data_IF_367741804420
#
_entry.id   IF_367741804420
#
_cell.length_a   1.000
_cell.length_b   1.000
_cell.length_c   1.000
_cell.angle_alpha   90.00
_cell.angle_beta   90.00
_cell.angle_gamma   90.00
#
_symmetry.space_group_name_H-M   'P 1'
#
loop_
_entity.id
_entity.type
_entity.pdbx_description
1 polymer ?
#
# COMPACT_ATOMS: atom_id res chain seq x y z
N UNK A 1 8.53 -8.71 16.10
CA UNK A 1 7.50 -8.98 15.00
C UNK A 1 7.71 -9.38 13.76
N UNK A 2 7.76 -11.01 13.85
CA UNK A 2 8.31 -11.54 12.39
C UNK A 2 7.20 -11.53 11.33
N UNK A 3 7.08 -10.83 10.34
CA UNK A 3 6.34 -11.53 8.87
C UNK A 3 6.75 -12.52 8.13
N UNK A 4 5.56 -13.53 8.36
CA UNK A 4 5.88 -14.50 7.33
C UNK A 4 5.75 -14.28 6.17
N UNK A 5 6.63 -14.07 5.17
CA UNK A 5 6.43 -13.52 3.76
C UNK A 5 6.35 -15.15 2.88
N UNK A 6 5.18 -15.61 3.12
CA UNK A 6 4.91 -16.07 2.04
C UNK A 6 4.53 -16.42 0.99
N UNK A 7 5.08 -16.00 0.11
CA UNK A 7 4.90 -16.39 -1.49
C UNK A 7 4.61 -17.28 -2.25
N UNK A 8 2.51 -17.07 -1.66
CA UNK A 8 1.70 -18.66 -2.17
C UNK A 8 1.22 -17.90 -3.19
N UNK A 9 1.38 -18.39 -4.83
CA UNK A 9 1.53 -18.23 -6.01
C UNK A 9 0.20 -19.38 -5.87
N UNK A 10 -0.96 -18.92 -6.15
CA UNK A 10 -2.02 -19.79 -6.76
C UNK A 10 -2.14 -20.34 -7.79
N UNK A 11 -1.43 -22.04 -7.86
CA UNK A 11 -1.50 -22.77 -8.58
C UNK A 11 -3.52 -23.00 -9.28
N UNK A 12 -3.59 -22.52 -10.16
CA UNK A 12 -4.55 -22.53 -10.94
C UNK A 12 -4.98 -24.08 -11.14
N UNK A 13 -5.61 -25.14 -10.45
CA UNK A 13 -6.03 -26.84 -10.94
C UNK A 13 -7.40 -26.67 -11.07
N UNK A 14 -7.62 -27.57 -12.33
CA UNK A 14 -8.90 -27.70 -12.46
C UNK A 14 -9.92 -28.02 -11.91
N UNK A 15 -11.07 -28.02 -11.74
CA UNK A 15 -12.38 -28.95 -11.09
C UNK A 15 -12.70 -30.04 -11.35
N UNK A 16 -12.83 -30.95 -10.24
CA UNK A 16 -13.55 -32.39 -10.08
C UNK A 16 -14.68 -32.06 -9.84
N UNK A 17 -15.61 -32.74 -10.60
CA UNK A 17 -16.74 -32.71 -10.40
C UNK A 17 -17.40 -33.33 -8.91
N UNK A 18 -18.15 -32.76 -8.42
CA UNK A 18 -19.15 -33.50 -7.52
C UNK A 18 -20.59 -32.34 -6.93
N UNK A 19 -21.93 -33.23 -7.69
CA UNK A 19 -22.94 -32.76 -7.63
C UNK A 19 -23.80 -32.76 -6.23
N UNK A 20 -24.12 -31.76 -5.93
CA UNK A 20 -25.25 -32.23 -4.55
C UNK A 20 -25.94 -30.32 -5.15
N UNK A 21 -27.47 -30.78 -5.28
CA UNK A 21 -28.01 -29.25 -5.96
C UNK A 21 -28.46 -28.86 -4.51
N UNK A 22 -27.88 -27.43 -4.69
CA UNK A 22 -28.40 -25.84 -3.87
C UNK A 22 -28.35 -24.52 -4.90
N UNK A 23 -29.18 -23.90 -4.64
CA UNK A 23 -29.68 -22.29 -5.75
C UNK A 23 -28.63 -22.09 -5.69
N UNK A 24 -29.03 -21.68 -7.53
CA UNK A 24 -28.25 -20.90 -8.04
C UNK A 24 -28.22 -19.24 -7.84
N UNK A 25 -26.76 -19.69 -6.68
CA UNK A 25 -26.22 -18.25 -6.42
C UNK A 25 -25.59 -18.04 -7.95
N UNK A 26 -25.98 -17.23 -8.93
CA UNK A 26 -25.18 -16.43 -10.00
C UNK A 26 -24.14 -16.14 -9.01
N UNK A 27 -23.47 -16.93 -9.23
CA UNK A 27 -21.69 -16.31 -8.89
C UNK A 27 -21.07 -15.88 -10.55
N UNK A 28 -21.18 -14.50 -10.99
CA UNK A 28 -21.03 -13.90 -12.08
C UNK A 28 -19.29 -13.96 -11.34
N UNK A 29 -18.77 -14.72 -12.15
CA UNK A 29 -17.05 -14.82 -11.84
C UNK A 29 -16.65 -13.86 -12.77
N UNK A 30 -16.59 -12.58 -12.03
CA UNK A 30 -15.57 -11.51 -12.97
C UNK A 30 -14.49 -11.85 -13.25
N UNK A 31 -14.08 -11.42 -14.78
CA UNK A 31 -13.01 -11.92 -15.26
C UNK A 31 -11.74 -10.85 -14.73
N UNK A 32 -10.75 -11.36 -13.94
CA UNK A 32 -9.78 -10.72 -13.61
C UNK A 32 -8.87 -9.63 -14.87
N UNK A 33 -8.66 -8.40 -13.94
CA UNK A 33 -8.35 -7.67 -15.28
C UNK A 33 -9.22 -6.76 -16.05
N UNK A 34 -10.64 -7.08 -16.01
CA UNK A 34 -12.01 -6.36 -16.56
C UNK A 34 -12.22 -5.16 -15.60
N UNK A 35 -13.21 -4.10 -16.71
CA UNK A 35 -13.15 -2.85 -15.70
C UNK A 35 -14.52 -3.17 -15.00
N UNK A 36 -15.60 -4.17 -14.84
CA UNK A 36 -15.96 -4.86 -13.66
C UNK A 36 -15.18 -5.61 -12.32
N UNK A 37 -14.43 -6.13 -13.12
CA UNK A 37 -13.49 -6.40 -11.77
C UNK A 37 -12.93 -5.51 -11.14
N UNK A 38 -12.28 -4.19 -11.76
CA UNK A 38 -11.83 -3.05 -11.08
C UNK A 38 -12.76 -2.53 -10.44
N UNK A 39 -14.18 -2.31 -10.60
CA UNK A 39 -14.79 -1.80 -10.04
C UNK A 39 -15.39 -2.32 -8.60
N UNK A 40 -15.37 -3.53 -8.54
CA UNK A 40 -14.87 -4.35 -6.93
C UNK A 40 -13.95 -3.91 -5.96
N UNK A 41 -13.46 -3.33 -6.49
CA UNK A 41 -11.54 -3.05 -6.21
C UNK A 41 -12.06 -1.44 -5.44
N UNK A 42 -11.36 -1.37 -4.06
CA UNK A 42 -11.21 0.08 -2.81
C UNK A 42 -10.02 -0.45 -2.46
N UNK A 43 -8.91 -0.74 -2.61
CA UNK A 43 -7.96 -0.77 -1.80
C UNK A 43 -7.17 -2.13 -1.97
N UNK A 44 -6.32 -2.39 -0.63
CA UNK A 44 -5.76 -3.38 -0.51
C UNK A 44 -6.65 -4.40 0.37
N UNK A 45 -7.15 -5.85 -0.15
CA UNK A 45 -8.12 -6.75 0.33
C UNK A 45 -7.54 -7.95 1.43
N UNK A 46 -8.07 -7.94 3.09
CA UNK A 46 -7.51 -8.95 3.52
C UNK A 46 -8.66 -10.37 3.82
N UNK A 47 -8.24 -10.89 4.61
CA UNK A 47 -8.92 -12.40 4.95
C UNK A 47 -8.29 -12.35 6.07
N UNK A 48 -9.04 -12.55 7.25
CA UNK A 48 -8.25 -13.38 8.66
C UNK A 48 -8.26 -15.23 8.32
N UNK A 49 -6.33 -15.05 9.03
CA UNK A 49 -5.99 -16.00 8.99
C UNK A 49 -6.05 -16.38 10.69
N UNK A 50 -5.37 -17.87 10.80
CA UNK A 50 -5.57 -18.03 12.80
C UNK A 50 -5.11 -17.36 13.35
N UNK A 51 -3.43 -16.31 13.14
CA UNK A 51 -3.21 -15.81 14.26
C UNK A 51 -2.84 -14.28 13.27
N UNK A 52 -2.72 -14.43 12.07
CA UNK A 52 -2.58 -13.04 11.40
C UNK A 52 -3.95 -12.81 10.02
N UNK A 53 -3.69 -11.87 9.36
CA UNK A 53 -4.44 -10.75 8.36
C UNK A 53 -3.81 -11.29 7.16
N UNK A 54 -3.89 -12.05 6.12
CA UNK A 54 -3.51 -12.41 5.02
C UNK A 54 -3.98 -10.81 3.88
N UNK A 55 -3.28 -10.01 3.59
CA UNK A 55 -3.64 -8.70 2.63
C UNK A 55 -3.03 -8.96 0.92
N UNK A 56 -3.60 -8.50 0.41
CA UNK A 56 -3.38 -8.69 -1.24
C UNK A 56 -3.56 -7.05 -1.73
N UNK A 57 -2.96 -6.24 -2.07
CA UNK A 57 -2.56 -5.34 -3.06
C UNK A 57 -2.47 -5.48 -4.19
N UNK A 58 -3.27 -4.52 -4.46
CA UNK A 58 -3.57 -4.13 -6.16
C UNK A 58 -3.01 -3.11 -6.62
N UNK A 59 -2.04 -3.16 -7.66
CA UNK A 59 -2.30 -1.91 -8.83
C UNK A 59 -2.90 -1.79 -10.42
N UNK A 60 -3.30 -1.20 -10.39
CA UNK A 60 -3.79 -1.33 -12.19
C UNK A 60 -2.68 -0.02 -12.79
N UNK A 61 -2.59 -1.23 -13.88
CA UNK A 61 -1.81 -0.44 -14.93
C UNK A 61 -2.01 0.82 -15.96
N UNK A 62 -1.56 2.04 -15.74
CA UNK A 62 -3.07 2.60 -16.83
C UNK A 62 -2.53 2.16 -18.03
N UNK A 63 -0.98 1.90 -18.27
CA UNK A 63 -0.67 1.56 -20.12
C UNK A 63 -1.41 0.20 -20.45
N UNK A 64 -1.90 -0.24 -19.54
CA UNK A 64 -2.51 -1.80 -20.01
C UNK A 64 -1.67 -2.93 -19.72
N UNK A 65 -1.20 -3.83 -20.72
CA UNK A 65 -0.51 -4.93 -20.16
C UNK A 65 0.47 -5.14 -20.35
N UNK A 66 1.14 -5.95 -20.29
CA UNK A 66 2.74 -6.38 -20.48
C UNK A 66 3.62 -5.98 -21.84
N UNK A 67 2.59 -6.00 -23.21
CA UNK A 67 2.83 -5.78 -24.71
C UNK A 67 2.78 -4.16 -24.87
N UNK A 68 1.82 -3.17 -23.79
CA UNK A 68 1.87 -2.04 -24.26
C UNK A 68 2.31 -1.22 -23.03
N UNK A 69 2.87 -1.62 -21.73
CA UNK A 69 3.26 -0.90 -20.45
C UNK A 69 4.79 -0.81 -20.75
N UNK A 70 5.35 -0.30 -20.26
CA UNK A 70 6.94 -0.09 -20.13
C UNK A 70 6.96 -0.31 -18.49
N UNK A 71 6.11 -0.70 -17.56
CA UNK A 71 6.37 -0.86 -16.51
C UNK A 71 6.82 -2.01 -15.99
N UNK A 72 8.17 -2.23 -15.39
CA UNK A 72 9.05 -3.06 -14.98
C UNK A 72 8.80 -4.00 -13.79
N UNK A 73 8.36 -3.20 -12.98
CA UNK A 73 8.57 -3.42 -11.08
C UNK A 73 7.17 -2.36 -10.73
N UNK A 74 6.56 -2.66 -10.04
CA UNK A 74 5.82 -1.67 -8.51
C UNK A 74 6.44 -1.95 -7.48
N UNK A 75 6.93 -1.06 -6.98
CA UNK A 75 7.74 -1.40 -5.88
C UNK A 75 6.53 -1.17 -4.69
N UNK A 76 6.44 -2.13 -3.86
CA UNK A 76 5.55 -1.66 -2.40
C UNK A 76 5.98 -1.45 -1.05
N UNK A 77 6.31 0.05 -0.91
CA UNK A 77 7.18 0.92 0.16
C UNK A 77 5.87 0.29 1.11
N UNK A 78 6.24 -0.11 2.17
CA UNK A 78 4.67 -0.99 3.58
C UNK A 78 5.76 0.28 4.67
N UNK A 79 5.36 0.66 5.21
CA UNK A 79 6.30 1.45 7.00
C UNK A 79 6.52 0.96 7.67
N UNK A 80 8.01 0.12 7.66
CA UNK A 80 8.04 -0.41 9.08
C UNK A 80 8.11 -1.95 8.67
N UNK A 81 7.64 -2.45 7.26
CA UNK A 81 7.39 -3.40 6.41
C UNK A 81 8.59 -4.15 5.97
N UNK A 82 8.34 -3.24 4.59
CA UNK A 82 9.03 -3.32 3.53
C UNK A 82 9.88 -2.29 3.20
N UNK A 83 10.55 -1.76 4.50
CA UNK A 83 11.12 -0.74 4.06
C UNK A 83 12.29 -0.94 4.79
N UNK A 84 13.55 0.01 4.72
CA UNK A 84 14.94 -0.04 5.24
C UNK A 84 14.86 0.03 7.64
N UNK A 85 13.23 0.15 7.86
CA UNK A 85 13.63 0.17 9.17
C UNK A 85 13.69 -1.09 9.43
N UNK A 86 13.26 -2.18 9.05
CA UNK A 86 13.51 -3.64 9.07
C UNK A 86 14.43 -4.23 8.46
N UNK A 87 15.30 -3.52 7.51
CA UNK A 87 16.11 -4.21 6.81
C UNK A 87 15.76 -5.05 5.58
N UNK A 88 14.71 -5.11 5.57
CA UNK A 88 13.46 -5.94 4.27
C UNK A 88 14.05 -6.09 2.80
N UNK A 89 14.19 -6.86 2.05
CA UNK A 89 14.24 -7.12 0.82
C UNK A 89 13.14 -6.00 0.02
N UNK A 90 13.26 -5.76 -0.60
CA UNK A 90 12.11 -4.67 -1.40
C UNK A 90 11.39 -5.41 -2.34
N UNK A 91 10.43 -5.65 -2.64
CA UNK A 91 9.00 -6.28 -2.80
C UNK A 91 8.29 -5.21 -3.63
N UNK A 92 8.52 -6.18 -5.27
CA UNK A 92 7.63 -6.02 -5.96
C UNK A 92 6.31 -6.43 -6.12
N UNK A 93 5.48 -5.60 -5.90
CA UNK A 93 4.46 -6.88 -7.52
C UNK A 93 4.63 -7.52 -8.10
N UNK A 94 3.80 -8.32 -8.59
CA UNK A 94 4.21 -9.10 -10.03
C UNK A 94 2.47 -9.05 -10.43
N UNK A 95 3.07 -8.77 -12.16
CA UNK A 95 1.69 -8.56 -12.87
C UNK A 95 0.69 -9.93 -13.49
N UNK A 96 -0.09 -10.26 -13.18
CA UNK A 96 -1.19 -10.82 -13.30
C UNK A 96 -0.86 -11.22 -15.41
N UNK A 97 -0.19 -12.51 -15.89
CA UNK A 97 -0.44 -12.41 -17.12
C UNK A 97 -0.86 -12.07 -18.22
N UNK A 98 -1.39 -10.86 -19.18
CA UNK A 98 -1.95 -10.78 -20.21
C UNK A 98 -2.96 -9.40 -19.96
N UNK A 99 -2.81 -9.26 -18.15
CA UNK A 99 -3.72 -7.95 -17.99
C UNK A 99 -3.24 -6.94 -17.17
N UNK A 100 -3.67 -5.65 -16.78
CA UNK A 100 -3.44 -4.79 -16.17
C UNK A 100 -3.30 -4.54 -14.65
N UNK A 101 -3.40 -5.67 -14.13
CA UNK A 101 -3.33 -6.46 -13.18
C UNK A 101 -1.83 -6.78 -12.52
N UNK A 102 -1.82 -5.31 -11.49
CA UNK A 102 -0.23 -5.92 -10.76
C UNK A 102 -1.29 -6.40 -9.19
N UNK A 103 0.09 -7.87 -8.35
CA UNK A 103 -0.70 -8.09 -7.06
C UNK A 103 0.49 -7.97 -6.59
N UNK A 104 0.37 -8.21 -4.76
CA UNK A 104 1.27 -8.95 -4.02
C UNK A 104 0.31 -9.11 -2.44
N UNK A 105 0.70 -10.51 -1.90
CA UNK A 105 0.44 -10.45 -0.99
C UNK A 105 1.56 -10.77 0.20
N UNK A 106 0.98 -10.55 1.38
CA UNK A 106 1.88 -10.61 2.48
C UNK A 106 0.59 -11.17 4.06
N UNK A 107 1.50 -11.15 5.05
CA UNK A 107 0.46 -11.81 6.33
C UNK A 107 0.75 -10.27 7.21
N UNK A 108 0.22 -9.81 8.06
CA UNK A 108 0.33 -8.43 9.02
C UNK A 108 -0.47 -9.04 10.27
N UNK A 109 -0.02 -8.87 11.54
CA UNK A 109 -0.32 -9.20 12.56
C UNK A 109 -2.05 -8.16 12.64
N UNK A 110 -3.12 -8.58 13.48
CA UNK A 110 -4.42 -8.51 13.19
C UNK A 110 -4.38 -6.94 13.99
N UNK A 111 -3.24 -6.67 14.82
CA UNK A 111 -3.56 -5.00 15.33
C UNK A 111 -2.84 -3.89 14.54
N UNK A 112 -1.85 -4.50 13.57
CA UNK A 112 -1.34 -3.35 12.38
C UNK A 112 -1.53 -2.47 12.06
N UNK A 113 -1.39 -0.85 12.00
CA UNK A 113 -1.75 0.02 11.14
C UNK A 113 -0.40 0.79 10.80
N UNK A 114 -0.44 1.24 9.23
CA UNK A 114 0.76 2.13 9.20
C UNK A 114 0.23 2.03 7.50
N UNK A 115 1.38 3.41 6.63
CA UNK A 115 0.99 4.01 5.60
C UNK A 115 1.79 3.04 4.77
N UNK A 116 1.46 2.86 3.77
CA UNK A 116 1.71 2.54 2.03
C UNK A 116 1.97 3.27 0.56
N UNK A 117 2.69 2.96 0.42
CA UNK A 117 2.79 3.38 -1.57
C UNK A 117 3.29 2.56 -2.15
N UNK A 118 3.02 2.72 -3.51
CA UNK A 118 3.60 2.35 -4.78
C UNK A 118 4.78 3.19 -5.40
N UNK A 119 5.34 2.32 -6.23
CA UNK A 119 6.10 3.02 -7.08
C UNK A 119 6.43 1.90 -8.38
N UNK A 120 5.65 2.78 -9.58
CA UNK A 120 6.24 1.62 -10.71
C UNK A 120 7.15 2.26 -10.81
N UNK A 121 8.09 1.52 -11.74
CA UNK A 121 9.40 1.57 -12.44
C UNK A 121 9.14 1.23 -13.46
N UNK A 122 10.05 1.86 -14.94
CA UNK A 122 10.33 1.37 -16.02
C UNK A 122 11.73 0.33 -15.75
N UNK A 123 12.56 1.01 -14.89
CA UNK A 123 13.62 -0.12 -14.45
C UNK A 123 13.55 -1.64 -14.01
N UNK A 124 14.97 -2.17 -14.49
CA UNK A 124 14.60 -4.01 -13.85
C UNK A 124 15.23 -3.52 -12.50
N UNK A 125 16.29 -2.74 -12.49
CA UNK A 125 17.50 -2.84 -11.18
C UNK A 125 17.73 -1.36 -10.88
N UNK A 126 16.41 -1.23 -10.05
CA UNK A 126 16.34 0.02 -9.01
C UNK A 126 17.06 -0.14 -7.88
N UNK A 127 17.86 -1.46 -7.30
CA UNK A 127 18.12 -1.94 -6.24
C UNK A 127 20.01 -2.43 -7.08
N UNK A 128 20.99 -2.56 -6.20
CA UNK A 128 22.15 -2.98 -6.05
C UNK A 128 21.96 -4.68 -5.98
N UNK A 129 22.69 -5.29 -6.92
CA UNK A 129 22.37 -6.39 -6.22
C UNK A 129 22.62 -6.86 -5.02
N UNK A 130 23.57 -6.45 -4.37
CA UNK A 130 23.98 -6.51 -2.74
C UNK A 130 22.57 -6.68 -2.17
N UNK A 131 21.68 -5.74 -2.33
CA UNK A 131 20.42 -5.58 -1.89
C UNK A 131 19.71 -7.11 -1.74
N UNK A 132 19.99 -7.88 -2.73
CA UNK A 132 19.22 -9.42 -2.90
C UNK A 132 20.21 -10.30 -2.94
N UNK A 133 21.36 -10.07 -2.58
CA UNK A 133 22.38 -11.18 -1.71
C UNK A 133 22.22 -11.24 -0.87
N UNK A 134 22.74 -12.50 -0.21
CA UNK A 134 23.39 -12.58 1.29
C UNK A 134 22.20 -12.74 2.61
N UNK A 135 22.14 -13.42 3.62
CA UNK A 135 20.73 -13.44 4.25
C UNK A 135 20.06 -12.15 4.60
N UNK A 136 20.71 -11.07 4.58
CA UNK A 136 19.92 -9.79 5.01
C UNK A 136 20.57 -8.54 4.02
N UNK A 137 19.66 -7.75 3.42
CA UNK A 137 20.09 -6.96 2.98
C UNK A 137 21.28 -5.66 3.35
N UNK A 138 22.23 -4.99 2.43
CA UNK A 138 23.20 -4.66 2.62
C UNK A 138 21.70 -2.80 3.20
N UNK A 139 22.35 -2.23 4.00
CA UNK A 139 21.58 -1.20 4.64
C UNK A 139 21.77 0.19 3.94
N UNK A 140 22.79 0.09 3.53
CA UNK A 140 23.79 1.68 2.45
C UNK A 140 22.31 1.46 1.36
N UNK A 141 22.79 0.48 0.37
CA UNK A 141 22.41 0.38 -0.91
C UNK A 141 21.12 -0.20 -0.89
N UNK A 142 20.37 -0.39 0.26
CA UNK A 142 18.67 -0.48 0.21
C UNK A 142 18.59 0.92 0.78
N UNK A 143 19.11 1.90 1.07
CA UNK A 143 18.94 3.04 1.37
C UNK A 143 18.95 4.19 -0.04
N UNK A 144 20.09 4.20 -0.72
CA UNK A 144 20.22 4.25 -1.87
C UNK A 144 18.86 4.15 -2.71
N UNK A 145 19.03 2.74 -2.91
CA UNK A 145 17.79 2.00 -4.21
C UNK A 145 16.38 2.79 -3.69
N UNK A 146 15.97 3.10 -2.41
CA UNK A 146 14.69 3.71 -1.88
C UNK A 146 15.04 5.56 -2.16
N UNK A 147 16.03 5.65 -1.64
CA UNK A 147 16.09 7.33 -1.68
C UNK A 147 15.99 7.55 -3.42
N UNK A 148 16.12 7.11 -4.15
CA UNK A 148 16.05 6.91 -6.28
C UNK A 148 14.39 6.86 -6.24
N UNK A 149 13.67 5.86 -5.65
CA UNK A 149 12.45 5.14 -5.90
C UNK A 149 11.48 6.21 -5.44
N UNK A 150 12.02 6.74 -3.84
CA UNK A 150 10.47 7.54 -3.52
C UNK A 150 9.96 8.66 -3.70
N UNK A 151 10.72 9.86 -4.27
CA UNK A 151 10.22 10.89 -5.12
C UNK A 151 9.68 10.50 -6.33
N UNK A 152 8.96 8.99 -6.93
CA UNK A 152 8.22 8.92 -7.82
C UNK A 152 7.09 7.75 -6.83
N UNK A 153 7.19 8.01 -5.99
CA UNK A 153 5.83 7.20 -5.05
C UNK A 153 4.25 7.76 -5.21
N UNK A 154 3.60 7.09 -5.03
CA UNK A 154 2.45 7.24 -5.61
C UNK A 154 1.29 6.81 -4.64
N UNK A 155 0.13 7.34 -4.06
CA UNK A 155 -0.80 6.64 -3.50
C UNK A 155 -1.57 5.14 -4.01
N UNK A 156 -2.18 4.63 -3.46
CA UNK A 156 -2.84 3.85 -3.89
C UNK A 156 -3.77 4.13 -4.40
N UNK A 157 -4.20 4.40 -5.87
CA UNK A 157 -5.33 4.90 -6.60
C UNK A 157 -6.86 4.59 -6.25
N UNK A 158 -6.82 3.30 -5.73
CA UNK A 158 -7.94 2.81 -5.61
C UNK A 158 -8.41 3.00 -3.55
N UNK A 159 -7.30 3.46 -2.91
CA UNK A 159 -7.75 3.90 -1.81
C UNK A 159 -8.25 4.92 -1.25
N UNK A 160 -9.46 5.66 -0.84
CA UNK A 160 -9.83 6.70 -0.64
C UNK A 160 -8.90 7.20 0.55
N UNK A 161 -8.14 7.08 1.50
CA UNK A 161 -7.81 7.00 2.95
C UNK A 161 -5.88 7.68 2.04
N UNK A 162 -6.24 8.35 1.26
CA UNK A 162 -4.68 8.59 1.22
C UNK A 162 -4.43 10.01 1.30
N UNK A 163 -2.78 10.64 1.73
CA UNK A 163 -2.57 11.67 1.90
C UNK A 163 -1.20 12.33 1.34
N UNK A 164 -0.76 13.11 1.69
CA UNK A 164 0.78 13.90 1.02
C UNK A 164 1.44 13.63 2.68
N UNK A 165 2.22 12.86 2.44
CA UNK A 165 3.47 12.49 4.07
C UNK A 165 4.36 13.21 3.60
N UNK A 166 4.73 13.77 5.11
CA UNK A 166 5.73 14.93 5.39
C UNK A 166 7.10 14.64 4.48
N UNK A 167 7.16 13.27 3.69
CA UNK A 167 8.68 13.21 3.09
C UNK A 167 8.26 13.39 1.35
N UNK A 168 7.32 14.51 1.14
CA UNK A 168 7.02 14.58 -0.26
C UNK A 168 5.97 14.10 -1.06
N UNK A 169 5.94 12.50 -1.03
CA UNK A 169 5.33 11.76 -1.79
C UNK A 169 4.16 11.26 -0.83
N UNK A 170 3.03 10.76 -1.65
CA UNK A 170 1.77 10.87 -1.57
C UNK A 170 2.35 9.45 -0.63
N UNK A 171 0.90 8.88 -0.16
CA UNK A 171 0.68 7.48 0.73
C UNK A 171 -0.88 7.25 0.95
N UNK A 172 -1.06 5.44 1.04
CA UNK A 172 -2.20 5.45 1.66
C UNK A 172 -2.59 4.63 3.20
N UNK A 173 -3.13 4.58 3.73
CA UNK A 173 -3.54 3.85 4.59
C UNK A 173 -4.17 2.51 4.82
N UNK A 174 -3.07 1.82 5.51
CA UNK A 174 -3.91 0.16 5.79
C UNK A 174 -3.78 0.07 7.30
N UNK A 175 -5.01 -0.54 7.68
CA UNK A 175 -5.66 -0.70 8.99
C UNK A 175 -6.04 -2.27 8.84
N UNK A 176 -5.15 -2.69 9.98
CA UNK A 176 -6.04 -4.18 10.25
C UNK A 176 -7.23 -4.03 11.17
N UNK A 177 -8.14 -5.23 11.36
CA UNK A 177 -9.42 -5.24 12.20
C UNK A 177 -9.41 -5.41 13.48
N UNK A 178 -8.01 -5.37 13.52
CA UNK A 178 -8.09 -5.48 15.65
C UNK A 178 -6.59 -4.17 15.72
N UNK A 179 -6.39 -3.33 14.29
CA UNK A 179 -5.42 -2.12 14.87
C UNK A 179 -6.12 -1.17 16.07
N UNK A 180 -5.72 -0.77 17.15
CA UNK A 180 -6.04 -0.01 18.09
C UNK A 180 -6.76 1.47 17.84
N UNK A 181 -7.74 1.57 18.95
CA UNK A 181 -8.70 3.02 18.57
C UNK A 181 -7.76 4.33 18.39
N UNK A 182 -7.97 4.86 17.13
CA UNK A 182 -7.37 6.24 17.51
C UNK A 182 -8.31 7.09 18.15
N UNK A 183 -8.67 7.46 18.89
CA UNK A 183 -9.37 8.56 19.75
C UNK A 183 -9.52 9.81 18.87
N UNK A 184 -10.49 9.90 18.67
CA UNK A 184 -10.91 11.28 18.13
C UNK A 184 -10.88 11.54 16.26
N UNK A 185 -10.28 9.92 15.75
CA UNK A 185 -10.25 10.00 14.45
C UNK A 185 -11.42 8.81 14.12
N UNK A 186 -11.39 8.09 15.10
CA UNK A 186 -12.85 7.09 14.98
C UNK A 186 -14.08 8.30 14.97
N UNK A 187 -14.13 9.39 15.29
CA UNK A 187 -15.21 9.91 15.62
C UNK A 187 -14.67 11.18 14.46
N UNK A 188 -15.02 11.37 13.29
CA UNK A 188 -14.38 12.31 12.37
C UNK A 188 -15.45 13.92 12.38
N UNK A 189 -16.72 13.41 12.56
CA UNK A 189 -17.94 14.05 12.50
C UNK A 189 -18.13 15.16 13.64
N UNK A 190 -16.69 14.92 15.18
CA UNK A 190 -16.96 15.40 16.13
C UNK A 190 -17.83 17.45 15.47
N UNK A 191 -18.43 17.77 15.72
CA UNK A 191 -18.07 19.62 15.10
C UNK A 191 -17.18 20.20 16.23
N UNK A 192 -16.28 20.82 15.34
CA UNK A 192 -15.62 22.25 15.98
C UNK A 192 -15.59 23.41 15.16
N UNK A 193 -15.07 23.81 15.99
CA UNK A 193 -14.89 25.43 15.49
C UNK A 193 -13.41 25.72 14.74
N UNK A 194 -13.76 26.30 13.34
CA UNK A 194 -12.56 26.17 12.17
C UNK A 194 -11.45 27.10 12.70
N UNK A 195 -10.12 26.40 12.92
CA UNK A 195 -8.93 26.59 13.02
C UNK A 195 -8.56 28.19 12.40
N UNK A 196 -8.08 29.14 13.07
CA UNK A 196 -7.93 30.54 12.60
C UNK A 196 -6.31 30.37 11.95
N UNK A 197 -6.15 30.20 10.39
CA UNK A 197 -5.05 30.64 10.75
C UNK A 197 -4.07 31.77 10.17
N UNK A 198 -3.28 32.36 11.12
CA UNK A 198 -2.40 33.82 11.23
C UNK A 198 -1.52 33.44 10.63
N UNK A 199 -0.71 34.53 10.43
CA UNK A 199 0.52 34.65 9.73
C UNK A 199 2.33 35.41 10.94
N UNK A 200 2.65 34.82 11.38
CA UNK A 200 3.64 35.11 12.17
C UNK A 200 5.39 35.42 11.92
N UNK A 201 5.22 36.92 11.94
CA UNK A 201 6.43 37.61 11.74
C UNK A 201 7.39 37.92 13.15
N UNK A 202 8.61 36.71 12.92
CA UNK A 202 9.47 36.46 13.92
C UNK A 202 10.88 37.77 13.66
N UNK A 203 10.47 38.74 14.87
CA UNK A 203 12.04 39.30 14.62
C UNK A 203 13.53 38.85 14.66
N UNK A 204 13.11 37.46 16.01
CA UNK A 204 14.31 36.83 16.43
C UNK A 204 15.13 35.81 15.14
N UNK A 205 13.97 35.41 14.51
CA UNK A 205 14.44 34.36 13.57
C UNK A 205 14.54 34.77 11.70
N UNK A 206 13.99 35.69 11.76
CA UNK A 206 14.21 36.68 10.49
C UNK A 206 13.48 36.22 9.40
N UNK A 207 12.17 34.98 9.65
CA UNK A 207 11.40 34.69 9.10
C UNK A 207 10.10 35.20 9.36
N UNK A 208 8.61 34.68 8.20
CA UNK A 208 7.86 34.86 8.11
C UNK A 208 7.35 33.10 8.17
N UNK A 209 6.10 32.84 9.04
CA UNK A 209 5.36 31.42 8.90
C UNK A 209 3.88 31.51 9.31
N UNK A 210 3.02 30.68 8.57
CA UNK A 210 1.85 30.05 8.86
C UNK A 210 1.71 29.70 10.27
N UNK A 211 0.30 30.20 11.02
CA UNK A 211 0.35 29.74 12.72
C UNK A 211 -0.98 29.07 12.52
N UNK A 212 -1.55 27.88 12.92
CA UNK A 212 -2.59 27.59 13.06
C UNK A 212 -3.62 27.61 14.55
N UNK A 213 -4.35 28.57 15.01
CA UNK A 213 -5.23 28.32 16.47
C UNK A 213 -6.03 27.80 16.46
N UNK A 214 -6.42 26.85 17.41
CA UNK A 214 -7.46 26.01 17.35
C UNK A 214 -7.97 26.60 18.98
N UNK A 215 -8.91 26.37 19.03
CA UNK A 215 -10.06 26.95 20.46
C UNK A 215 -10.73 25.73 20.74
N UNK A 216 -10.30 25.05 22.22
CA UNK A 216 -11.40 23.98 22.13
C UNK A 216 -12.34 24.88 22.67
N UNK A 217 -13.75 24.53 22.96
CA UNK A 217 -14.99 24.48 23.74
C UNK A 217 -14.43 23.77 25.43
N UNK A 218 -14.62 24.62 26.12
CA UNK A 218 -14.45 23.83 27.80
C UNK A 218 -15.95 23.23 27.87
#
# INVERSE_FOLDING_TARGET
MQIVINNIINKICPETKKSVKHGVIRVTTLTTGSEAWWQSKNGPEWERLKENCRVTFWWRDPAGTQKTSSVKRVWLYVTGVTDHHQNARPQSLERIPDTDVWQWQGEFSPEWRGSYCFIPSVNENDFADTVFEGELPDRLALREGWRKLLPHAVSDPLNPQSWRGGRGHAVSALEMPDAPVQPGWDRPDTPYQPPVCIEWNSERLNNRRRVWIFYLRG
#
